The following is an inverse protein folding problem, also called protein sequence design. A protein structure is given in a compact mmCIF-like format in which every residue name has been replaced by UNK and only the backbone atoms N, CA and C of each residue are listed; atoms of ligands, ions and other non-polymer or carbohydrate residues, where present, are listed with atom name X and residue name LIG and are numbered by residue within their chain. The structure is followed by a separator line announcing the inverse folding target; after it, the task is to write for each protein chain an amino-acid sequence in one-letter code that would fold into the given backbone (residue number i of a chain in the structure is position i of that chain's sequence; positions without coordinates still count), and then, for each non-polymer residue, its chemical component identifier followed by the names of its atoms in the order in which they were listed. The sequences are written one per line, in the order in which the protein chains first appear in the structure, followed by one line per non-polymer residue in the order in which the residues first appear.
data_IF_204290442250
#
_entry.id   IF_204290442250
#
_cell.length_a   1.000
_cell.length_b   1.000
_cell.length_c   1.000
_cell.angle_alpha   90.00
_cell.angle_beta   90.00
_cell.angle_gamma   90.00
#
_symmetry.space_group_name_H-M   'P 1'
#
loop_
_entity.id
_entity.type
_entity.pdbx_description
1 polymer ?
#
# COMPACT_ATOMS: atom_id res chain seq x y z
N UNK A 1 44.72 52.77 9.78
CA UNK A 1 43.68 52.77 8.90
C UNK A 1 42.68 51.81 10.02
N UNK A 2 41.48 52.39 10.27
CA UNK A 2 41.00 51.93 11.68
C UNK A 2 39.99 50.80 11.54
N UNK A 3 40.01 49.51 12.38
CA UNK A 3 39.52 48.63 11.87
C UNK A 3 38.09 48.05 11.96
N UNK A 4 37.72 49.26 13.31
CA UNK A 4 36.32 49.06 13.65
C UNK A 4 34.79 48.87 12.52
N UNK A 5 35.56 50.18 11.01
CA UNK A 5 34.59 50.65 10.23
C UNK A 5 34.72 49.33 9.22
N UNK A 6 36.09 48.62 9.26
CA UNK A 6 35.96 47.34 8.53
C UNK A 6 35.16 46.22 8.76
N UNK A 7 34.82 45.57 10.03
CA UNK A 7 34.25 44.33 10.77
C UNK A 7 32.51 44.91 10.37
N UNK A 8 32.45 46.41 10.57
CA UNK A 8 31.09 46.17 10.96
C UNK A 8 30.45 46.58 8.78
N UNK A 9 31.11 46.80 7.47
CA UNK A 9 30.74 46.44 6.26
C UNK A 9 31.07 44.98 6.16
N UNK A 10 32.17 44.57 6.42
CA UNK A 10 31.80 43.10 6.38
C UNK A 10 30.68 42.33 7.03
N UNK A 11 30.13 42.20 7.84
CA UNK A 11 28.60 41.74 8.99
C UNK A 11 27.80 42.14 7.82
N UNK A 12 27.55 43.68 7.23
CA UNK A 12 26.66 44.17 6.44
C UNK A 12 26.67 42.80 5.02
N UNK A 13 27.85 42.98 4.63
CA UNK A 13 28.41 42.11 3.00
C UNK A 13 27.43 40.21 3.51
N UNK A 14 28.51 40.16 4.14
CA UNK A 14 27.51 38.72 5.27
C UNK A 14 26.52 38.38 5.09
N UNK A 15 25.24 39.49 5.73
CA UNK A 15 24.20 39.46 6.21
C UNK A 15 22.96 39.42 4.34
N UNK A 16 23.76 40.43 3.61
CA UNK A 16 23.15 40.42 2.23
C UNK A 16 23.63 38.97 1.37
N UNK A 17 24.85 38.42 1.62
CA UNK A 17 24.84 36.60 1.07
C UNK A 17 24.09 35.86 1.84
N UNK A 18 23.87 36.03 3.06
CA UNK A 18 22.96 34.99 3.58
C UNK A 18 21.44 34.83 2.91
N UNK A 19 21.41 36.53 3.23
CA UNK A 19 19.99 36.70 2.84
C UNK A 19 19.80 36.30 1.30
N UNK A 20 20.15 36.21 0.31
CA UNK A 20 20.51 35.78 -1.22
C UNK A 20 20.58 34.11 -1.07
N UNK A 21 21.36 33.75 -0.30
CA UNK A 21 21.10 32.31 0.35
C UNK A 21 20.01 31.79 0.70
N UNK A 22 19.44 32.13 1.55
CA UNK A 22 18.24 31.75 2.01
C UNK A 22 16.88 32.17 0.98
N UNK A 23 16.63 33.06 0.31
CA UNK A 23 16.19 33.54 -1.29
C UNK A 23 16.06 32.45 -1.90
N UNK A 24 18.01 31.74 -2.31
CA UNK A 24 17.96 31.22 -3.60
C UNK A 24 17.34 29.16 -2.84
N UNK A 25 17.69 29.24 -1.63
CA UNK A 25 17.38 27.88 -1.04
C UNK A 25 15.34 27.80 -0.91
N UNK A 26 15.10 28.98 -0.76
CA UNK A 26 13.13 28.87 -0.83
C UNK A 26 12.72 28.83 -2.32
N UNK A 27 13.54 29.66 -3.14
CA UNK A 27 13.05 29.28 -4.35
C UNK A 27 13.57 27.72 -5.26
N UNK A 28 14.24 27.32 -4.58
CA UNK A 28 14.73 26.18 -5.24
C UNK A 28 13.89 25.21 -4.46
N UNK A 29 13.43 25.42 -3.14
CA UNK A 29 12.25 24.27 -2.62
C UNK A 29 11.00 24.63 -2.84
N UNK A 30 10.54 26.14 -3.75
CA UNK A 30 9.16 26.30 -4.31
C UNK A 30 9.19 25.35 -5.81
N UNK A 31 10.56 25.73 -6.16
CA UNK A 31 10.52 25.00 -7.43
C UNK A 31 10.31 23.22 -7.71
N UNK A 32 11.20 22.92 -6.40
CA UNK A 32 10.88 21.18 -5.86
C UNK A 32 9.60 20.70 -6.13
N UNK A 33 9.46 21.01 -4.69
CA UNK A 33 7.56 21.29 -4.19
C UNK A 33 6.49 20.89 -5.20
N UNK A 34 6.66 22.33 -5.74
CA UNK A 34 5.17 22.54 -6.23
C UNK A 34 4.53 21.64 -7.84
N UNK A 35 6.01 21.71 -8.44
CA UNK A 35 5.72 20.12 -9.32
C UNK A 35 5.74 19.39 -9.11
N UNK A 36 6.49 18.71 -8.14
CA UNK A 36 6.58 17.43 -7.88
C UNK A 36 4.84 16.90 -7.06
N UNK A 37 3.92 18.25 -6.21
CA UNK A 37 2.82 18.09 -5.67
C UNK A 37 1.98 17.93 -6.79
N UNK A 38 1.94 18.75 -8.04
CA UNK A 38 1.12 18.74 -8.91
C UNK A 38 1.40 17.28 -9.62
N UNK A 39 2.14 16.47 -9.54
CA UNK A 39 2.71 15.55 -10.40
C UNK A 39 2.08 14.79 -10.17
N UNK A 40 1.87 14.36 -8.53
CA UNK A 40 1.18 13.26 -7.80
C UNK A 40 -0.24 13.50 -7.80
N UNK A 41 -0.54 14.97 -7.82
CA UNK A 41 -2.02 14.86 -8.17
C UNK A 41 -2.26 15.29 -9.24
N UNK A 42 -2.05 15.14 -10.23
CA UNK A 42 -1.95 14.54 -11.67
C UNK A 42 -2.35 13.10 -12.17
N UNK A 43 -0.98 12.33 -11.11
CA UNK A 43 -0.96 11.09 -11.36
C UNK A 43 -2.01 10.12 -10.57
N UNK A 44 -2.50 10.86 -9.16
CA UNK A 44 -4.05 10.30 -8.53
C UNK A 44 -5.34 10.24 -9.64
N UNK A 45 -5.06 11.50 -10.05
CA UNK A 45 -6.33 11.69 -11.35
C UNK A 45 -6.35 10.93 -11.87
N UNK A 46 -5.17 10.42 -13.15
CA UNK A 46 -5.02 9.72 -13.65
C UNK A 46 -5.25 8.09 -13.89
N UNK A 47 -4.87 7.71 -12.29
CA UNK A 47 -5.06 6.10 -11.40
C UNK A 47 -6.31 5.97 -11.21
N UNK A 48 -7.17 7.22 -11.13
CA UNK A 48 -8.73 7.21 -10.78
C UNK A 48 -9.51 7.11 -11.99
N UNK A 49 -9.08 7.42 -12.65
CA UNK A 49 -9.64 7.31 -14.76
C UNK A 49 -9.42 5.70 -14.75
N UNK A 50 -8.35 5.83 -14.55
CA UNK A 50 -7.62 4.63 -15.15
C UNK A 50 -8.68 3.04 -14.53
N UNK A 51 -8.68 3.62 -13.26
CA UNK A 51 -9.50 2.56 -12.48
C UNK A 51 -11.06 2.36 -12.55
N UNK A 52 -11.95 3.57 -13.09
CA UNK A 52 -12.85 4.04 -13.23
C UNK A 52 -13.14 3.27 -14.83
N UNK A 53 -12.24 3.39 -15.72
CA UNK A 53 -12.16 2.64 -17.25
C UNK A 53 -12.18 1.14 -17.15
N UNK A 54 -11.25 0.97 -16.28
CA UNK A 54 -10.96 -1.20 -16.26
C UNK A 54 -12.12 -1.09 -15.79
N UNK A 55 -12.71 -0.93 -14.57
CA UNK A 55 -14.06 -1.60 -14.09
C UNK A 55 -15.25 -1.35 -15.14
N UNK A 56 -15.19 0.09 -15.92
CA UNK A 56 -16.26 -0.12 -16.55
C UNK A 56 -16.16 -1.03 -18.15
N UNK A 57 -14.44 -1.17 -18.68
CA UNK A 57 -14.56 -2.23 -19.83
C UNK A 57 -14.44 -3.29 -19.23
N UNK A 58 -14.19 -3.95 -17.81
CA UNK A 58 -14.39 -5.05 -17.65
C UNK A 58 -15.94 -5.40 -17.71
N UNK A 59 -17.26 -5.09 -17.13
CA UNK A 59 -17.77 -4.64 -16.91
C UNK A 59 -18.82 -5.37 -18.53
N UNK A 60 -18.55 -4.20 -19.39
CA UNK A 60 -18.74 -4.50 -20.48
C UNK A 60 -18.35 -5.43 -21.15
N UNK A 61 -17.14 -6.08 -21.24
CA UNK A 61 -17.12 -7.27 -21.49
C UNK A 61 -17.69 -8.67 -21.34
N UNK A 62 -17.57 -8.54 -19.91
CA UNK A 62 -18.37 -9.75 -18.97
C UNK A 62 -19.76 -9.50 -19.58
N UNK A 63 -20.34 -8.62 -19.77
CA UNK A 63 -21.92 -8.50 -20.13
C UNK A 63 -22.06 -8.87 -21.72
N UNK A 64 -20.88 -8.59 -22.04
CA UNK A 64 -21.20 -9.12 -24.18
C UNK A 64 -21.13 -10.66 -23.90
N UNK A 65 -20.12 -11.21 -23.09
CA UNK A 65 -19.55 -12.89 -23.38
C UNK A 65 -21.03 -13.29 -22.72
N UNK A 66 -21.78 -12.79 -21.49
CA UNK A 66 -22.98 -13.28 -20.59
C UNK A 66 -24.26 -13.42 -22.07
N UNK A 67 -24.33 -12.08 -22.65
CA UNK A 67 -25.44 -12.02 -23.70
C UNK A 67 -24.93 -12.61 -24.62
N UNK A 68 -23.79 -13.10 -25.07
CA UNK A 68 -23.75 -14.38 -26.19
C UNK A 68 -23.71 -15.81 -25.98
N UNK A 69 -23.56 -15.41 -24.16
CA UNK A 69 -23.82 -17.11 -23.87
C UNK A 69 -25.31 -17.17 -23.93
N UNK A 70 -25.76 -16.32 -23.49
CA UNK A 70 -27.29 -16.69 -22.91
C UNK A 70 -28.27 -16.49 -24.58
N UNK A 71 -27.65 -16.20 -25.69
CA UNK A 71 -28.16 -16.21 -27.03
C UNK A 71 -27.91 -17.87 -27.56
N UNK A 72 -26.62 -18.54 -26.80
CA UNK A 72 -26.37 -19.79 -27.50
C UNK A 72 -27.14 -20.74 -26.39
N UNK A 73 -27.31 -20.36 -25.59
CA UNK A 73 -28.26 -21.12 -24.22
C UNK A 73 -29.76 -21.05 -24.81
N UNK A 74 -30.27 -20.37 -25.09
CA UNK A 74 -31.47 -20.14 -25.59
C UNK A 74 -31.92 -20.65 -26.78
N UNK A 75 -30.84 -21.21 -27.09
CA UNK A 75 -30.97 -21.94 -28.74
C UNK A 75 -30.64 -23.44 -28.60
N UNK A 76 -30.08 -23.69 -27.29
CA UNK A 76 -29.76 -25.34 -26.85
C UNK A 76 -29.15 -25.22 -25.80
N UNK A 77 -30.03 -25.58 -24.51
CA UNK A 77 -29.92 -25.47 -23.18
C UNK A 77 -29.13 -26.53 -22.70
N UNK A 78 -29.55 -27.65 -23.35
CA UNK A 78 -28.75 -29.11 -22.13
C UNK A 78 -27.63 -29.04 -22.72
N UNK A 79 -27.35 -28.91 -23.95
CA UNK A 79 -25.73 -28.99 -24.38
C UNK A 79 -24.88 -27.63 -23.45
N UNK A 80 -25.49 -26.97 -23.52
CA UNK A 80 -25.06 -25.54 -22.86
C UNK A 80 -24.74 -25.14 -21.33
N UNK A 81 -25.78 -25.99 -20.75
CA UNK A 81 -25.52 -26.29 -19.37
C UNK A 81 -24.36 -27.19 -18.92
N UNK A 82 -24.27 -28.49 -19.72
CA UNK A 82 -23.13 -29.85 -19.75
C UNK A 82 -21.79 -29.03 -19.36
N UNK A 83 -21.69 -28.40 -21.32
CA UNK A 83 -20.13 -27.36 -21.47
C UNK A 83 -20.22 -26.52 -20.32
N UNK A 84 -20.75 -25.93 -19.77
CA UNK A 84 -20.21 -25.11 -18.99
C UNK A 84 -20.02 -25.56 -17.43
N UNK A 85 -20.75 -26.66 -17.23
CA UNK A 85 -20.09 -27.77 -15.47
C UNK A 85 -18.72 -28.11 -16.24
N UNK A 86 -18.25 -28.98 -17.20
CA UNK A 86 -17.36 -29.49 -17.41
C UNK A 86 -16.43 -28.47 -17.07
N UNK A 87 -16.40 -27.16 -18.04
CA UNK A 87 -15.51 -26.23 -18.46
C UNK A 87 -14.87 -25.32 -16.73
N UNK A 88 -16.14 -25.49 -15.92
CA UNK A 88 -16.33 -25.44 -14.77
C UNK A 88 -15.12 -26.37 -13.79
N UNK A 89 -15.75 -27.77 -13.59
CA UNK A 89 -14.91 -28.75 -12.80
C UNK A 89 -13.31 -28.84 -13.33
N UNK A 90 -13.19 -28.44 -14.87
CA UNK A 90 -11.99 -28.76 -15.59
C UNK A 90 -11.27 -27.27 -15.22
N UNK A 91 -11.56 -26.06 -15.00
CA UNK A 91 -11.33 -25.27 -14.33
C UNK A 91 -10.65 -25.15 -12.96
N UNK A 92 -11.22 -25.79 -12.02
CA UNK A 92 -11.15 -26.02 -10.52
C UNK A 92 -10.06 -27.29 -10.37
N UNK A 93 -10.09 -28.61 -11.28
CA UNK A 93 -9.22 -29.58 -10.94
C UNK A 93 -7.52 -28.88 -11.83
N UNK A 94 -7.79 -28.29 -13.36
CA UNK A 94 -6.66 -27.48 -13.13
C UNK A 94 -5.90 -26.60 -12.39
N UNK A 95 -6.37 -26.05 -11.53
CA UNK A 95 -6.42 -24.93 -10.73
C UNK A 95 -6.13 -25.72 -9.21
N UNK A 96 -5.87 -27.11 -8.94
CA UNK A 96 -5.73 -27.91 -7.96
C UNK A 96 -4.52 -28.39 -8.00
N UNK A 97 -3.39 -28.23 -7.02
CA UNK A 97 -2.46 -28.76 -6.69
C UNK A 97 -2.34 -30.25 -6.15
N UNK A 98 -1.93 -31.31 -7.02
CA UNK A 98 -2.37 -32.69 -6.53
C UNK A 98 -0.96 -33.45 -6.06
N UNK A 99 -1.24 -34.00 -5.04
CA UNK A 99 -0.27 -34.50 -4.28
C UNK A 99 -0.29 -36.33 -4.59
N UNK A 100 0.48 -36.45 -5.01
CA UNK A 100 1.11 -37.92 -5.49
C UNK A 100 1.69 -38.35 -3.95
N UNK A 101 1.03 -39.70 -3.37
CA UNK A 101 1.45 -40.02 -2.13
C UNK A 101 2.32 -41.52 -2.87
N UNK A 102 3.67 -41.93 -3.12
CA UNK A 102 4.52 -42.82 -3.32
C UNK A 102 4.68 -43.58 -2.20
N UNK A 103 3.72 -44.99 -1.86
CA UNK A 103 4.14 -46.08 -1.42
C UNK A 103 4.77 -46.78 -1.89
N UNK A 104 6.15 -47.32 -1.55
CA UNK A 104 7.50 -48.11 -2.15
C UNK A 104 6.87 -49.90 -2.18
N UNK A 105 5.58 -50.12 -2.42
CA UNK A 105 4.67 -51.32 -2.81
C UNK A 105 3.52 -50.72 -3.18
N UNK A 106 3.64 -50.58 -4.82
CA UNK A 106 3.07 -50.63 -6.28
C UNK A 106 1.56 -49.97 -6.30
N UNK A 107 1.28 -49.00 -5.36
CA UNK A 107 -0.18 -47.83 -5.72
C UNK A 107 0.02 -46.61 -5.24
N UNK A 108 0.44 -46.01 -6.13
CA UNK A 108 0.28 -44.30 -5.71
C UNK A 108 -1.68 -43.91 -6.16
N UNK A 109 -1.48 -43.69 -4.92
CA UNK A 109 -2.76 -42.94 -4.59
C UNK A 109 -2.67 -41.44 -4.37
N UNK A 110 -3.30 -41.25 -5.60
CA UNK A 110 -3.56 -39.81 -5.94
C UNK A 110 -5.01 -38.82 -5.31
N UNK A 111 -4.07 -38.34 -4.16
CA UNK A 111 -5.23 -37.60 -2.94
C UNK A 111 -5.82 -36.22 -3.42
N UNK A 112 -6.42 -36.27 -3.43
CA UNK A 112 -7.14 -34.51 -3.71
C UNK A 112 -7.40 -34.01 -2.30
N UNK A 113 -6.62 -33.45 -1.94
CA UNK A 113 -6.86 -33.33 -0.42
C UNK A 113 -7.91 -31.95 -0.14
N UNK A 114 -9.09 -32.18 -0.29
CA UNK A 114 -10.70 -31.16 -0.04
C UNK A 114 -10.29 -30.28 0.95
N UNK A 115 -9.88 -30.92 2.17
CA UNK A 115 -9.63 -30.29 3.33
C UNK A 115 -8.78 -28.93 3.68
N UNK A 116 -7.66 -29.25 2.52
CA UNK A 116 -6.47 -27.92 2.66
C UNK A 116 -7.16 -26.72 2.11
N UNK A 117 -8.56 -26.69 1.21
CA UNK A 117 -8.90 -25.46 0.60
C UNK A 117 -9.77 -24.58 1.40
N UNK A 118 -10.16 -25.26 2.26
CA UNK A 118 -10.97 -24.36 3.42
C UNK A 118 -10.13 -23.79 4.43
N UNK A 119 -9.17 -24.20 4.70
CA UNK A 119 -7.92 -23.52 5.65
C UNK A 119 -7.50 -22.51 5.09
N UNK A 120 -7.07 -23.09 3.28
CA UNK A 120 -6.16 -21.95 2.85
C UNK A 120 -6.88 -20.51 2.38
N UNK A 121 -8.14 -20.05 2.82
CA UNK A 121 -8.58 -18.84 2.98
C UNK A 121 -8.55 -18.38 4.34
N UNK A 122 -7.62 -18.78 5.45
CA UNK A 122 -6.84 -17.94 6.64
C UNK A 122 -5.86 -17.29 6.50
N UNK A 123 -4.92 -17.31 5.30
CA UNK A 123 -3.44 -17.04 5.27
C UNK A 123 -3.53 -16.08 4.04
N UNK A 124 -4.39 -15.33 3.68
CA UNK A 124 -4.47 -14.08 2.98
C UNK A 124 -3.56 -12.67 4.03
N UNK A 125 -2.39 -13.06 3.79
CA UNK A 125 -1.74 -11.80 4.65
C UNK A 125 -2.69 -10.40 3.77
N UNK A 126 -3.13 -9.92 5.55
CA UNK A 126 -3.89 -8.60 5.11
C UNK A 126 -2.62 -7.33 4.91
N UNK A 127 -2.48 -6.79 4.20
CA UNK A 127 -1.69 -5.70 4.09
C UNK A 127 -2.55 -4.94 4.78
N UNK A 128 -1.66 -4.26 5.73
CA UNK A 128 -1.71 -3.90 7.08
C UNK A 128 -1.79 -2.46 6.55
N UNK A 129 -3.54 -2.22 6.52
CA UNK A 129 -3.39 -0.92 7.12
C UNK A 129 -4.24 -0.31 8.14
N UNK A 130 -2.85 -0.19 8.52
CA UNK A 130 -2.80 0.68 9.84
C UNK A 130 -3.80 1.71 10.01
N UNK A 131 -4.82 1.74 10.50
CA UNK A 131 -5.93 2.70 11.43
C UNK A 131 -4.88 3.43 11.67
N UNK A 132 -4.59 4.96 11.22
CA UNK A 132 -4.39 5.91 12.07
C UNK A 132 -5.51 6.36 12.52
N UNK A 133 -6.04 6.31 14.63
CA UNK A 133 -6.06 6.50 15.01
C UNK A 133 -6.90 5.66 16.40
N UNK A 134 -5.79 5.50 17.31
CA UNK A 134 -6.45 5.78 18.86
C UNK A 134 -5.41 5.32 19.13
N UNK A 135 -3.75 5.70 19.28
CA UNK A 135 -3.04 5.96 20.14
C UNK A 135 -2.07 6.78 20.33
N UNK A 136 -2.87 7.90 20.64
CA UNK A 136 -1.98 9.10 21.42
C UNK A 136 -2.02 9.36 23.33
N UNK A 137 -3.27 8.55 24.03
CA UNK A 137 -3.30 9.03 25.57
C UNK A 137 -2.63 7.81 26.22
N UNK A 138 -1.74 7.05 25.88
CA UNK A 138 -1.72 6.33 27.44
C UNK A 138 -0.16 5.87 27.60
N UNK A 139 0.91 7.00 26.84
CA UNK A 139 2.21 6.85 26.71
C UNK A 139 2.71 8.08 27.81
N UNK A 140 2.07 8.99 28.21
CA UNK A 140 2.38 10.45 28.48
C UNK A 140 2.12 10.82 29.95
N UNK A 141 1.36 9.54 30.36
CA UNK A 141 0.81 10.10 31.86
C UNK A 141 1.96 9.36 32.43
N UNK A 142 2.77 7.80 32.13
CA UNK A 142 3.64 6.93 32.99
C UNK A 142 5.24 7.67 33.25
N UNK A 143 5.24 9.07 31.70
CA UNK A 143 6.43 9.31 32.01
C UNK A 143 6.66 10.86 32.82
N UNK A 144 5.55 11.06 33.47
CA UNK A 144 5.34 12.54 34.15
C UNK A 144 5.85 12.29 35.61
N UNK A 145 5.25 10.87 36.32
CA UNK A 145 5.86 10.96 37.64
C UNK A 145 6.94 9.87 37.91
N UNK A 146 7.94 9.41 36.94
CA UNK A 146 9.32 9.22 36.70
C UNK A 146 10.38 10.38 37.16
N UNK A 147 9.77 11.22 36.58
CA UNK A 147 10.25 12.55 36.89
C UNK A 147 10.53 13.27 38.14
N UNK A 148 9.69 13.04 38.97
CA UNK A 148 9.83 13.81 40.18
C UNK A 148 10.06 13.17 41.42
N UNK A 149 10.57 11.75 41.29
CA UNK A 149 11.25 11.27 42.39
C UNK A 149 12.50 10.84 42.46
N UNK A 150 13.25 12.08 41.52
CA UNK A 150 15.16 11.31 41.58
C UNK A 150 15.62 12.67 41.30
N UNK A 151 14.88 14.23 41.58
CA UNK A 151 15.06 15.94 42.23
C UNK A 151 15.77 16.01 43.41
N UNK A 152 15.19 15.20 44.32
CA UNK A 152 14.99 15.79 45.72
C UNK A 152 16.08 15.10 46.99
N UNK A 153 17.37 14.71 46.34
CA UNK A 153 18.22 14.66 47.40
C UNK A 153 19.44 14.49 46.92
N UNK A 154 20.78 15.21 47.22
CA UNK A 154 22.10 15.54 47.26
C UNK A 154 22.28 16.99 45.86
N UNK A 155 22.18 18.08 47.08
CA UNK A 155 23.77 18.18 47.68
C UNK A 155 23.81 20.10 48.02
N UNK A 156 23.54 20.08 49.15
CA UNK A 156 23.60 21.35 50.05
C UNK A 156 25.09 20.90 50.96
N UNK A 157 25.64 21.53 51.26
CA UNK A 157 27.41 21.38 51.78
C UNK A 157 28.69 21.63 51.21
N UNK A 158 29.51 22.00 50.32
CA UNK A 158 30.27 22.52 51.54
C UNK A 158 31.12 23.64 51.02
#
# INVERSE_FOLDING_TARGET
PPEQVQEAFADAIKAREDEQRIINEAEASRNDVVPKARGDAQGMLEEAEAYRTRVLKSSQGETNRFLALLTEYKKAPEVTRDRLYLDSVESVYANTPKVMVDVKEGNNLMYLPLNQFLTGQQNRPTSSTSNLTSDANNSTINDSFRRSSTSSRMRGTR
#
